data_IF_066126731804
#
_entry.id   IF_066126731804
#
_cell.length_a   1.000
_cell.length_b   1.000
_cell.length_c   1.000
_cell.angle_alpha   90.00
_cell.angle_beta   90.00
_cell.angle_gamma   90.00
#
_symmetry.space_group_name_H-M   'P 1'
#
loop_
_entity.id
_entity.type
_entity.pdbx_description
1 polymer ?
#
# COMPACT_ATOMS: atom_id res chain seq x y z
N UNK A 1 -13.13 -17.82 -7.06
CA UNK A 1 -13.74 -16.83 -7.17
C UNK A 1 -14.79 -16.07 -7.70
N UNK A 2 -15.32 -14.84 -7.94
CA UNK A 2 -16.65 -14.45 -8.07
C UNK A 2 -17.09 -14.40 -9.13
N UNK A 3 -18.57 -15.31 -9.42
CA UNK A 3 -18.92 -14.93 -10.79
C UNK A 3 -18.68 -13.48 -11.95
N UNK A 4 -18.60 -13.01 -13.00
CA UNK A 4 -18.15 -12.13 -13.57
C UNK A 4 -19.53 -11.06 -12.95
N UNK A 5 -20.74 -11.27 -13.16
CA UNK A 5 -22.07 -10.47 -12.45
C UNK A 5 -21.30 -10.23 -10.98
N UNK A 6 -21.23 -11.23 -10.51
CA UNK A 6 -20.65 -10.26 -8.81
C UNK A 6 -19.63 -9.46 -8.49
N UNK A 7 -18.46 -10.00 -9.54
CA UNK A 7 -17.30 -8.91 -9.93
C UNK A 7 -18.15 -7.85 -10.12
N UNK A 8 -18.50 -7.60 -11.44
CA UNK A 8 -19.43 -6.07 -12.17
C UNK A 8 -19.81 -5.35 -10.80
N UNK A 9 -20.36 -5.59 -9.75
CA UNK A 9 -21.28 -5.10 -9.01
C UNK A 9 -20.65 -5.15 -7.37
N UNK A 10 -19.58 -6.28 -7.07
CA UNK A 10 -18.51 -5.86 -6.18
C UNK A 10 -17.89 -4.44 -6.28
N UNK A 11 -17.55 -4.27 -7.48
CA UNK A 11 -16.20 -3.90 -8.09
C UNK A 11 -16.62 -2.02 -7.11
N UNK A 12 -17.26 -1.31 -7.67
CA UNK A 12 -17.27 -0.14 -6.86
C UNK A 12 -17.64 0.08 -5.52
N UNK A 13 -17.94 -0.93 -4.85
CA UNK A 13 -17.77 -1.24 -3.56
C UNK A 13 -16.38 -1.07 -3.15
N UNK A 14 -15.80 -1.84 -3.55
CA UNK A 14 -14.44 -2.42 -3.20
C UNK A 14 -13.48 -1.11 -3.19
N UNK A 15 -13.45 -0.58 -4.29
CA UNK A 15 -12.89 0.86 -4.69
C UNK A 15 -12.89 1.59 -3.96
N UNK A 16 -14.13 2.01 -3.53
CA UNK A 16 -14.68 2.54 -2.49
C UNK A 16 -14.05 2.62 -1.02
N UNK A 17 -14.39 1.19 -0.55
CA UNK A 17 -13.23 0.58 0.96
C UNK A 17 -11.84 1.07 0.71
N UNK A 18 -11.35 0.40 -0.33
CA UNK A 18 -9.77 0.34 -0.57
C UNK A 18 -9.20 2.24 -0.39
N UNK A 19 -9.98 2.81 -1.16
CA UNK A 19 -9.80 4.19 -1.40
C UNK A 19 -9.84 4.73 0.26
N UNK A 20 -10.77 4.67 1.02
CA UNK A 20 -11.03 5.50 2.28
C UNK A 20 -9.68 4.65 3.46
N UNK A 21 -9.77 3.12 3.19
CA UNK A 21 -8.59 2.67 4.13
C UNK A 21 -6.93 2.97 3.91
N UNK A 22 -6.62 3.44 2.47
CA UNK A 22 -5.50 3.83 2.08
C UNK A 22 -5.78 5.43 2.45
N UNK A 23 -6.66 6.60 2.51
CA UNK A 23 -6.23 7.69 2.86
C UNK A 23 -6.40 7.87 4.29
N UNK A 24 -7.17 7.04 5.10
CA UNK A 24 -6.73 6.62 6.76
C UNK A 24 -5.77 6.17 7.46
N UNK A 25 -4.52 5.40 6.21
CA UNK A 25 -3.48 5.31 6.33
C UNK A 25 -2.45 6.36 6.59
N UNK A 26 -2.31 7.69 6.62
CA UNK A 26 -1.88 8.32 6.90
C UNK A 26 -1.33 8.59 8.29
N UNK A 27 -2.77 7.92 9.21
CA UNK A 27 -2.60 8.10 10.89
C UNK A 27 -2.09 6.96 11.05
N UNK A 28 -1.14 6.89 11.83
CA UNK A 28 -0.93 5.54 12.88
C UNK A 28 -1.72 5.00 13.47
N UNK A 29 -3.01 5.41 13.99
CA UNK A 29 -3.64 5.30 14.84
C UNK A 29 -5.14 4.03 13.90
N UNK A 30 -5.03 4.19 12.68
CA UNK A 30 -5.50 3.21 12.19
C UNK A 30 -5.06 2.06 11.84
N UNK A 31 -5.98 1.29 12.26
CA UNK A 31 -5.34 -0.45 12.54
C UNK A 31 -5.93 -1.13 11.47
N UNK A 32 -7.11 -0.62 10.18
CA UNK A 32 -7.38 -1.15 9.53
C UNK A 32 -6.34 -2.08 8.32
N UNK A 33 -5.96 -3.19 8.23
CA UNK A 33 -4.97 -3.96 7.43
C UNK A 33 -5.24 -4.47 6.13
N UNK A 34 -6.63 -4.34 5.95
CA UNK A 34 -6.75 -5.20 4.88
C UNK A 34 -7.53 -4.24 3.77
N UNK A 35 -7.36 -4.68 2.52
CA UNK A 35 -8.15 -4.58 0.82
C UNK A 35 -9.19 -5.18 0.71
N UNK A 36 -10.88 -4.97 -0.05
CA UNK A 36 -11.50 -5.82 -0.76
C UNK A 36 -10.88 -6.34 -1.79
N UNK A 37 -11.21 -7.03 -2.44
CA UNK A 37 -10.79 -8.21 -3.76
C UNK A 37 -12.17 -8.32 -4.66
N UNK A 38 -12.90 -7.14 -5.30
CA UNK A 38 -14.11 -7.66 -5.98
C UNK A 38 -13.84 -8.86 -6.73
N UNK A 39 -12.40 -9.73 -7.23
CA UNK A 39 -11.90 -10.95 -7.52
C UNK A 39 -12.63 -12.38 -7.04
N UNK A 40 -12.28 -12.10 -5.80
CA UNK A 40 -12.42 -13.12 -4.51
C UNK A 40 -13.65 -12.93 -3.71
N UNK A 41 -14.20 -11.94 -3.59
CA UNK A 41 -14.92 -11.46 -2.77
C UNK A 41 -14.52 -11.48 -1.28
N UNK A 42 -12.71 -11.76 -0.79
CA UNK A 42 -12.26 -12.17 0.16
C UNK A 42 -11.44 -10.24 0.62
N UNK A 43 -10.63 -10.73 1.55
CA UNK A 43 -9.67 -9.40 1.57
C UNK A 43 -8.14 -9.99 1.20
N UNK A 44 -7.12 -9.04 1.20
CA UNK A 44 -6.28 -9.00 0.95
C UNK A 44 -5.37 -8.17 1.80
N UNK A 45 -4.50 -8.79 3.07
CA UNK A 45 -3.63 -8.10 4.08
C UNK A 45 -2.67 -7.18 3.19
N UNK A 46 -2.69 -5.95 3.56
CA UNK A 46 -0.89 -5.40 3.14
C UNK A 46 -0.98 -4.17 4.45
N UNK A 47 0.55 -4.29 4.63
CA UNK A 47 0.67 -3.94 5.78
C UNK A 47 1.43 -2.35 5.45
N UNK A 48 1.53 -1.29 6.82
CA UNK A 48 0.97 -0.07 7.27
C UNK A 48 2.15 0.48 5.88
N UNK A 49 3.41 0.41 5.56
CA UNK A 49 4.80 0.52 5.19
C UNK A 49 4.26 0.82 3.48
N UNK A 50 3.78 -0.70 3.07
CA UNK A 50 3.21 -1.09 1.65
C UNK A 50 2.09 0.10 1.43
N UNK A 51 1.05 0.41 1.97
CA UNK A 51 -0.29 0.85 2.15
C UNK A 51 0.24 2.48 1.72
N UNK A 52 1.01 3.14 2.53
CA UNK A 52 1.62 4.12 2.00
C UNK A 52 2.60 4.47 0.41
N UNK A 53 2.86 3.36 0.14
CA UNK A 53 3.13 2.73 -1.32
C UNK A 53 2.26 3.33 -2.50
N UNK A 54 1.03 2.64 -1.51
CA UNK A 54 -0.38 2.08 -2.65
C UNK A 54 -0.58 3.97 -3.03
N UNK A 55 -0.56 4.83 -2.01
CA UNK A 55 -1.64 6.24 -2.05
C UNK A 55 -1.25 7.04 -3.63
N UNK A 56 0.11 7.08 -3.42
CA UNK A 56 0.67 7.69 -4.58
C UNK A 56 0.61 7.10 -6.00
N UNK A 57 0.62 5.61 -6.25
CA UNK A 57 0.04 4.73 -7.12
C UNK A 57 -1.29 5.33 -8.40
N UNK A 58 -2.31 5.21 -6.97
CA UNK A 58 -3.76 5.64 -7.17
C UNK A 58 -3.77 6.61 -7.55
N UNK A 59 -2.68 7.83 -7.76
CA UNK A 59 -2.69 9.24 -7.73
C UNK A 59 -2.26 9.24 -8.99
N UNK A 60 -1.75 8.60 -9.78
CA UNK A 60 -0.58 8.18 -11.15
C UNK A 60 0.70 9.51 -10.77
N UNK A 61 1.14 9.37 -9.30
CA UNK A 61 2.50 9.72 -8.90
C UNK A 61 3.73 8.45 -8.79
N UNK A 62 4.13 8.51 -9.74
CA UNK A 62 5.14 7.16 -10.03
C UNK A 62 6.80 8.05 -9.63
N UNK A 63 7.44 7.30 -8.56
CA UNK A 63 8.67 7.70 -7.98
C UNK A 63 8.99 8.99 -7.71
N UNK A 64 8.12 10.07 -7.40
CA UNK A 64 8.66 11.28 -7.16
C UNK A 64 8.87 11.98 -5.06
N UNK A 65 8.34 10.56 -4.44
CA UNK A 65 7.58 10.58 -3.18
C UNK A 65 8.38 9.60 -2.03
N UNK A 66 9.47 9.12 -2.49
CA UNK A 66 10.58 8.19 -1.53
C UNK A 66 11.02 8.86 -0.44
N UNK A 67 11.84 9.90 -0.61
CA UNK A 67 12.27 11.00 0.20
C UNK A 67 11.52 11.96 1.64
N UNK A 68 10.01 12.04 0.74
CA UNK A 68 9.13 12.44 1.79
C UNK A 68 8.62 11.66 2.75
N UNK A 69 8.31 10.11 1.86
CA UNK A 69 7.92 9.29 3.39
C UNK A 69 8.91 8.80 4.12
N UNK A 70 10.12 9.03 4.00
CA UNK A 70 10.79 9.15 5.51
C UNK A 70 10.57 9.94 6.20
N UNK A 71 10.62 11.02 5.51
CA UNK A 71 10.11 12.31 6.71
C UNK A 71 9.06 12.05 7.33
N UNK A 72 7.72 11.50 6.48
CA UNK A 72 6.63 11.07 7.01
C UNK A 72 6.85 10.07 8.16
N UNK A 73 7.27 9.24 7.90
CA UNK A 73 7.59 8.15 8.95
C UNK A 73 8.03 8.42 10.52
N UNK A 74 9.21 9.43 10.10
CA UNK A 74 9.85 10.20 11.47
C UNK A 74 9.18 11.29 11.90
N UNK A 75 7.98 11.77 11.15
CA UNK A 75 7.25 12.51 11.39
C UNK A 75 5.94 12.30 12.11
N UNK A 76 5.59 10.73 12.24
CA UNK A 76 4.47 9.57 13.16
C UNK A 76 5.53 9.23 14.44
N UNK A 77 6.61 9.64 15.10
CA UNK A 77 7.64 8.97 15.77
C UNK A 77 7.78 7.49 15.68
N UNK A 78 7.91 6.84 14.18
CA UNK A 78 7.96 5.59 13.69
C UNK A 78 9.61 5.65 13.10
N UNK A 79 9.58 4.58 12.92
CA UNK A 79 11.42 4.31 12.41
C UNK A 79 11.73 2.90 11.32
N UNK A 80 12.55 3.26 10.39
CA UNK A 80 13.16 1.75 9.80
C UNK A 80 13.67 1.02 10.33
N UNK A 81 13.63 -0.22 10.39
CA UNK A 81 14.30 -1.07 11.03
C UNK A 81 14.46 -2.21 9.63
N UNK A 82 15.84 -2.96 9.97
CA UNK A 82 15.65 -4.21 9.36
C UNK A 82 16.93 -5.02 10.26
N UNK A 83 16.56 -6.70 9.69
CA UNK A 83 16.92 -7.30 11.15
C UNK A 83 16.68 -7.01 12.36
N UNK A 84 15.77 -6.67 12.97
CA UNK A 84 15.65 -6.14 14.66
C UNK A 84 16.50 -5.16 15.10
N UNK A 85 17.27 -4.16 14.10
CA UNK A 85 17.97 -2.85 14.34
C UNK A 85 17.29 -2.04 13.45
N UNK A 86 16.74 -0.89 14.28
CA UNK A 86 16.74 0.76 13.64
C UNK A 86 17.54 1.04 13.23
N UNK A 87 17.62 1.45 11.84
CA UNK A 87 18.03 2.47 11.20
C UNK A 87 18.28 3.91 11.59
N UNK A 88 19.70 4.07 12.20
CA UNK A 88 19.67 5.43 13.07
C UNK A 88 20.40 6.43 11.69
N UNK A 89 20.92 6.06 10.19
CA UNK A 89 21.06 7.12 9.45
C UNK A 89 19.87 7.38 8.29
N UNK A 90 19.76 8.51 7.38
CA UNK A 90 18.80 8.70 6.85
C UNK A 90 19.11 8.22 5.23
N UNK A 91 20.57 8.02 4.98
CA UNK A 91 20.63 7.21 3.75
C UNK A 91 20.41 5.47 4.43
N UNK A 92 20.63 5.26 5.31
CA UNK A 92 20.24 3.89 5.09
C UNK A 92 18.51 3.41 5.51
N UNK A 93 18.19 4.28 5.63
CA UNK A 93 16.10 4.35 5.88
C UNK A 93 15.99 4.56 4.25
N UNK A 94 16.79 5.34 3.61
CA UNK A 94 16.05 5.78 2.01
C UNK A 94 16.13 4.22 1.55
N UNK A 95 17.93 4.08 1.39
CA UNK A 95 17.92 2.40 0.72
C UNK A 95 17.49 1.63 0.71
N UNK A 96 16.45 1.24 2.32
CA UNK A 96 15.89 -0.05 2.74
C UNK A 96 14.67 0.72 2.44
N UNK A 97 14.11 1.78 2.10
CA UNK A 97 12.62 2.39 1.73
C UNK A 97 12.44 2.37 0.07
N UNK A 98 13.67 1.87 -0.32
CA UNK A 98 14.03 1.84 -1.63
C UNK A 98 13.81 0.34 -2.05
N UNK A 99 13.97 -0.69 -1.23
CA UNK A 99 14.07 -1.65 -1.45
C UNK A 99 12.78 -2.57 -0.99
N UNK A 100 12.15 -2.28 -0.09
CA UNK A 100 10.71 -2.48 0.15
C UNK A 100 9.94 -1.71 -0.89
N UNK A 101 9.91 -0.70 -1.85
CA UNK A 101 9.20 -0.01 -2.79
C UNK A 101 9.75 -1.02 -4.28
N UNK A 102 10.78 -0.98 -4.54
CA UNK A 102 10.93 -2.17 -5.71
C UNK A 102 10.35 -3.46 -5.35
N UNK A 103 10.81 -3.98 -4.43
CA UNK A 103 9.93 -5.44 -4.11
C UNK A 103 8.44 -5.11 -3.97
N UNK A 104 7.73 -4.06 -3.47
CA UNK A 104 6.54 -4.14 -3.90
C UNK A 104 6.05 -4.07 -5.26
N UNK A 105 6.82 -3.06 -5.68
CA UNK A 105 6.45 -2.70 -7.11
C UNK A 105 6.66 -4.29 -8.42
N UNK A 106 7.70 -4.79 -8.00
CA UNK A 106 7.79 -5.96 -8.53
C UNK A 106 7.02 -7.00 -8.49
N UNK A 107 6.51 -7.16 -6.84
CA UNK A 107 6.17 -8.59 -6.24
C UNK A 107 4.26 -8.26 -6.37
N UNK A 108 4.29 -6.91 -5.43
CA UNK A 108 2.78 -7.22 -4.85
C UNK A 108 1.72 -6.65 -5.88
N UNK A 109 2.53 -5.86 -6.87
CA UNK A 109 1.92 -4.49 -7.49
C UNK A 109 0.93 -5.45 -8.47
N UNK A 110 1.96 -6.43 -8.98
CA UNK A 110 0.74 -7.16 -9.98
C UNK A 110 -0.24 -8.75 -9.20
N UNK A 111 0.13 -8.68 -8.46
CA UNK A 111 -1.04 -9.51 -7.49
C UNK A 111 -2.12 -8.75 -7.07
N UNK A 112 -2.08 -7.63 -6.62
CA UNK A 112 -2.76 -6.49 -6.04
C UNK A 112 -4.23 -6.34 -7.79
N UNK A 113 -3.00 -6.23 -8.79
CA UNK A 113 -4.04 -5.53 -10.01
C UNK A 113 -4.45 -6.88 -10.38
N UNK A 114 -4.15 -8.41 -10.50
CA UNK A 114 -5.23 -9.99 -10.52
C UNK A 114 -6.09 -9.55 -9.42
N UNK A 115 -5.93 -9.19 -8.43
CA UNK A 115 -7.31 -9.46 -7.53
C UNK A 115 -8.11 -8.01 -7.61
N UNK A 116 -7.92 -7.54 -8.80
CA UNK A 116 -8.93 -6.17 -8.77
C UNK A 116 -8.71 -5.40 -7.67
N UNK A 117 -7.89 -5.42 -7.08
CA UNK A 117 -7.81 -4.20 -5.80
C UNK A 117 -7.22 -2.78 -6.01
N UNK A 118 -6.21 -2.66 -7.39
CA UNK A 118 -5.97 -1.44 -7.80
C UNK A 118 -6.55 -1.93 -9.01
N UNK A 119 -7.77 -0.58 -10.07
CA UNK A 119 -7.85 -0.74 -11.30
C UNK A 119 -6.52 -0.34 -12.19
N UNK A 120 -6.42 -0.92 -13.16
CA UNK A 120 -5.39 -0.52 -14.58
C UNK A 120 -5.98 0.05 -15.31
N UNK A 121 -5.82 1.40 -15.07
CA UNK A 121 -5.71 2.49 -16.35
C UNK A 121 -4.18 2.44 -16.93
#
# INVERSE_FOLDING_TARGET
MQSEEAIEQARPHCEAFNRYVLEQSRSSQFSINYLASPITGGAHNLDMVQRWFYLPILRGLRRKTIGFRLEFIKGNGLFMAEDGKTLEKDEEGKARMEVIYNGFVENQLPQLKCLGIISTN
#
